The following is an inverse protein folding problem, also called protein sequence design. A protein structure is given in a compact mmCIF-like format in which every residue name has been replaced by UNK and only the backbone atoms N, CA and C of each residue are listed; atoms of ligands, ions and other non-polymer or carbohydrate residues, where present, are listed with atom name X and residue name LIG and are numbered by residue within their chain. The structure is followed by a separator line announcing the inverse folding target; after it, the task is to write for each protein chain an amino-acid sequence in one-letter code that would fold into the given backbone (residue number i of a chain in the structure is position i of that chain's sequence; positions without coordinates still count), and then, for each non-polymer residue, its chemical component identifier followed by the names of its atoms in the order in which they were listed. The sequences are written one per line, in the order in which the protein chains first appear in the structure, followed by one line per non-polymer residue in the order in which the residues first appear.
data_IF_371365618269
#
_entry.id   IF_371365618269
#
_cell.length_a   1.000
_cell.length_b   1.000
_cell.length_c   1.000
_cell.angle_alpha   90.00
_cell.angle_beta   90.00
_cell.angle_gamma   90.00
#
_symmetry.space_group_name_H-M   'P 1'
#
loop_
_entity.id
_entity.type
_entity.pdbx_description
1 polymer ?
#
# COMPACT_ATOMS: atom_id res chain seq x y z
N UNK A 1 -2.12 8.58 -19.41
CA UNK A 1 -1.47 7.77 -19.19
C UNK A 1 -2.06 6.81 -18.24
N UNK A 2 -0.96 5.36 -18.78
CA UNK A 2 -1.69 4.14 -18.17
C UNK A 2 -1.25 3.72 -16.66
N UNK A 3 -1.56 3.15 -15.94
CA UNK A 3 -1.06 2.51 -14.95
C UNK A 3 -0.06 1.94 -15.14
N UNK A 4 0.80 2.18 -14.26
CA UNK A 4 2.36 1.49 -14.29
C UNK A 4 2.64 0.88 -12.88
N UNK A 5 4.15 -0.03 -13.08
CA UNK A 5 4.48 -0.64 -11.85
C UNK A 5 5.02 0.29 -10.71
N UNK A 6 5.29 1.27 -10.92
CA UNK A 6 5.48 1.95 -10.04
C UNK A 6 4.46 2.68 -9.06
N UNK A 7 3.64 3.03 -9.49
CA UNK A 7 2.16 3.34 -8.76
C UNK A 7 1.25 2.42 -7.96
N UNK A 8 1.55 0.79 -8.37
CA UNK A 8 1.35 -0.20 -7.54
C UNK A 8 2.60 -0.23 -6.55
N UNK A 9 3.64 -0.35 -6.73
CA UNK A 9 4.38 -0.33 -5.49
C UNK A 9 4.37 0.80 -4.54
N UNK A 10 4.16 1.81 -4.84
CA UNK A 10 3.71 3.18 -4.25
C UNK A 10 2.34 2.76 -3.28
N UNK A 11 1.50 2.38 -4.33
CA UNK A 11 0.22 2.13 -2.62
C UNK A 11 0.65 1.10 -2.12
N UNK A 12 1.40 -0.12 -2.75
CA UNK A 12 1.81 -1.43 -1.44
C UNK A 12 2.39 -0.21 -0.25
N UNK A 13 3.52 0.36 -0.69
CA UNK A 13 4.50 1.28 0.71
C UNK A 13 3.57 1.68 1.58
N UNK A 14 2.58 2.40 1.02
CA UNK A 14 2.01 2.75 2.01
C UNK A 14 0.97 2.06 2.77
N UNK A 15 0.42 1.07 2.05
CA UNK A 15 -0.52 0.14 2.71
C UNK A 15 0.28 -0.34 4.12
N UNK A 16 1.51 -0.76 4.08
CA UNK A 16 2.66 -1.67 4.43
C UNK A 16 2.90 -0.52 5.52
N UNK A 17 2.84 0.74 5.01
CA UNK A 17 3.22 1.79 6.10
C UNK A 17 2.11 2.21 6.84
N UNK A 18 1.16 2.21 6.85
CA UNK A 18 -0.26 2.48 7.78
C UNK A 18 -0.85 1.03 8.27
N UNK A 19 -1.87 1.44 9.15
CA UNK A 19 -2.65 0.58 9.16
C UNK A 19 -4.05 0.10 8.77
N UNK A 20 -3.82 0.81 7.20
CA UNK A 20 -4.77 0.42 6.10
C UNK A 20 -4.63 -1.15 5.26
N UNK A 21 -5.63 -1.57 5.37
CA UNK A 21 -5.04 -2.65 4.52
C UNK A 21 -5.98 -2.98 3.02
N UNK A 22 -6.44 -1.88 2.77
CA UNK A 22 -7.38 -1.79 1.29
C UNK A 22 -6.90 -0.56 0.76
N UNK A 23 -6.44 -0.74 -0.78
CA UNK A 23 -6.20 0.14 -1.22
C UNK A 23 -6.69 0.27 -2.78
N UNK A 24 -7.32 1.11 -3.71
CA UNK A 24 -7.98 1.50 -4.87
C UNK A 24 -6.91 2.38 -5.26
N UNK A 25 -6.64 2.08 -6.72
CA UNK A 25 -5.45 2.30 -7.64
C UNK A 25 -6.35 2.72 -8.87
N UNK A 26 -6.88 4.15 -8.95
CA UNK A 26 -7.60 4.58 -10.19
C UNK A 26 -7.21 5.38 -10.99
N UNK A 27 -6.77 4.86 -12.35
CA UNK A 27 -7.13 5.36 -13.40
C UNK A 27 -8.37 6.24 -14.26
N UNK A 28 -7.76 7.71 -13.96
CA UNK A 28 -8.71 8.67 -14.51
C UNK A 28 -8.79 9.21 -16.07
N UNK A 29 -7.29 8.49 -17.10
CA UNK A 29 -7.85 8.63 -18.13
C UNK A 29 -8.62 8.28 -19.26
N UNK A 30 -8.52 8.24 -20.64
CA UNK A 30 -9.60 7.98 -21.82
C UNK A 30 -10.63 6.75 -21.49
N UNK A 31 -9.35 5.95 -20.93
CA UNK A 31 -10.42 5.12 -20.52
C UNK A 31 -10.58 4.80 -18.91
N UNK A 32 -11.00 4.75 -18.49
CA UNK A 32 -10.78 4.39 -16.78
C UNK A 32 -10.26 3.03 -16.32
N UNK A 33 -9.64 3.04 -15.42
CA UNK A 33 -8.93 1.71 -15.36
C UNK A 33 -9.17 1.72 -13.68
N UNK A 34 -9.51 0.81 -12.45
CA UNK A 34 -9.25 0.50 -11.33
C UNK A 34 -8.61 -0.81 -11.13
N UNK A 35 -7.74 -0.97 -10.06
CA UNK A 35 -7.28 -2.16 -9.12
C UNK A 35 -7.85 -1.90 -7.70
N UNK A 36 -7.96 -2.82 -7.37
CA UNK A 36 -8.13 -3.35 -5.80
C UNK A 36 -6.51 -3.87 -5.24
N UNK A 37 -6.35 -3.49 -3.87
CA UNK A 37 -5.03 -4.23 -3.38
C UNK A 37 -5.72 -4.46 -2.10
N UNK A 38 -5.04 -5.67 -1.20
CA UNK A 38 -5.23 -6.17 -0.28
C UNK A 38 -4.06 -6.03 0.36
N UNK A 39 -3.52 -5.68 1.72
CA UNK A 39 -2.27 -6.45 2.05
C UNK A 39 -3.17 -6.03 4.07
N UNK A 40 -2.59 -7.53 4.07
CA UNK A 40 -2.65 -7.82 6.01
C UNK A 40 -1.87 -7.21 6.27
N UNK A 41 -2.17 -6.37 7.25
CA UNK A 41 -1.39 -5.21 8.19
C UNK A 41 -1.02 -6.36 9.86
N UNK A 42 -1.09 -7.61 9.48
CA UNK A 42 -0.80 -8.64 11.00
C UNK A 42 0.97 -8.34 11.09
N UNK A 43 0.71 -7.12 12.10
CA UNK A 43 1.93 -6.46 12.56
C UNK A 43 2.18 -7.57 13.95
N UNK A 44 2.85 -8.30 13.77
CA UNK A 44 3.58 -9.54 15.18
C UNK A 44 4.43 -8.29 15.85
N UNK A 45 4.24 -8.17 17.01
CA UNK A 45 5.27 -7.65 17.84
C UNK A 45 6.75 -7.81 17.63
N UNK A 46 7.08 -8.61 17.06
CA UNK A 46 8.55 -9.04 16.75
C UNK A 46 8.94 -8.89 15.48
N UNK A 47 8.11 -7.76 14.77
CA UNK A 47 8.07 -7.62 13.32
C UNK A 47 8.17 -5.98 12.97
N UNK A 48 7.78 -5.32 14.16
CA UNK A 48 8.41 -3.92 14.22
C UNK A 48 9.55 -3.43 14.34
N UNK A 49 10.19 -3.03 13.47
CA UNK A 49 11.93 -2.01 13.64
C UNK A 49 11.40 -0.91 14.51
N UNK A 50 10.33 -0.22 14.15
CA UNK A 50 10.16 1.34 14.89
C UNK A 50 9.86 1.13 16.33
N UNK A 51 9.46 -0.45 16.78
CA UNK A 51 10.01 0.04 18.45
C UNK A 51 10.82 -0.30 19.08
N UNK A 52 12.19 -0.97 18.20
CA UNK A 52 13.06 -0.86 19.44
C UNK A 52 14.00 0.48 19.17
N UNK A 53 13.42 1.41 18.76
CA UNK A 53 13.98 3.19 18.60
C UNK A 53 13.32 3.86 19.28
N UNK A 54 12.30 3.14 20.16
CA UNK A 54 11.64 4.21 21.23
C UNK A 54 11.89 3.76 22.69
N UNK A 55 13.37 3.76 22.63
CA UNK A 55 13.91 2.61 24.18
C UNK A 55 15.25 3.72 24.14
#
# INVERSE_FOLDING_TARGET
RVLAPAHEAQLINYLKATNIEVGLLLNFGRKPEFKRFIYDNKKNISDDPRRSVAE
#
